data_IF_641383170781
#
_entry.id   IF_641383170781
#
_cell.length_a   1.000
_cell.length_b   1.000
_cell.length_c   1.000
_cell.angle_alpha   90.00
_cell.angle_beta   90.00
_cell.angle_gamma   90.00
#
_symmetry.space_group_name_H-M   'P 1'
#
loop_
_entity.id
_entity.type
_entity.pdbx_description
1 polymer ?
#
# COMPACT_ATOMS: atom_id res chain seq x y z
N UNK A 1 -3.92 15.42 0.44
CA UNK A 1 -4.94 14.73 -0.58
C UNK A 1 -5.73 14.54 0.76
N UNK A 2 -7.36 14.00 0.94
CA UNK A 2 -8.16 13.34 1.98
C UNK A 2 -8.86 12.64 1.28
N UNK A 3 -8.51 10.76 1.59
CA UNK A 3 -9.44 9.72 0.93
C UNK A 3 -10.08 9.71 2.06
N UNK A 4 -11.77 9.61 1.86
CA UNK A 4 -12.90 9.38 2.62
C UNK A 4 -13.27 8.09 2.29
N UNK A 5 -13.77 7.19 2.91
CA UNK A 5 -14.39 6.13 2.60
C UNK A 5 -15.82 6.16 3.31
N UNK A 6 -17.03 5.43 2.44
CA UNK A 6 -18.25 5.68 2.67
C UNK A 6 -18.43 3.81 2.72
N UNK A 7 -20.17 3.61 2.99
CA UNK A 7 -20.58 2.13 2.46
C UNK A 7 -20.97 2.33 0.89
N UNK A 8 -20.87 3.44 0.20
CA UNK A 8 -20.59 3.33 -1.54
C UNK A 8 -19.60 3.50 -2.31
N UNK A 9 -18.75 3.68 -1.27
CA UNK A 9 -16.66 3.27 -2.26
C UNK A 9 -15.66 4.67 -1.08
N UNK A 10 -15.05 4.50 -1.74
CA UNK A 10 -13.84 5.30 -1.59
C UNK A 10 -13.53 6.68 -2.44
N UNK A 11 -13.68 7.83 -2.10
CA UNK A 11 -13.59 8.96 -2.59
C UNK A 11 -11.98 9.67 -2.29
N UNK A 12 -11.43 10.07 -3.24
CA UNK A 12 -10.18 11.09 -3.36
C UNK A 12 -10.89 12.60 -3.08
N UNK A 13 -10.27 13.59 -2.32
CA UNK A 13 -10.79 14.76 -2.64
C UNK A 13 -9.35 15.24 -2.04
N UNK A 14 -8.88 16.93 -3.25
CA UNK A 14 -7.80 17.93 -2.71
C UNK A 14 -8.08 19.15 -2.88
N UNK A 15 -7.43 19.62 -1.34
CA UNK A 15 -7.61 21.16 -0.94
C UNK A 15 -7.26 21.77 -2.16
N UNK A 16 -8.32 22.82 -1.95
CA UNK A 16 -8.05 24.17 -3.01
C UNK A 16 -8.02 25.09 -1.68
N UNK A 17 -6.75 25.52 -1.89
CA UNK A 17 -6.34 26.39 -0.49
C UNK A 17 -6.82 27.57 -1.01
N UNK A 18 -7.29 28.20 -2.12
CA UNK A 18 -7.71 29.60 -2.30
C UNK A 18 -8.89 29.28 -1.66
N UNK A 19 -9.60 28.73 -1.93
CA UNK A 19 -11.34 28.76 -1.34
C UNK A 19 -11.20 27.63 -0.08
N UNK A 20 -10.32 27.52 0.36
CA UNK A 20 -10.11 27.07 1.65
C UNK A 20 -11.32 25.05 2.00
N UNK A 21 -11.37 24.24 1.05
CA UNK A 21 -12.51 23.56 0.41
C UNK A 21 -11.66 22.61 -0.11
N UNK A 22 -12.39 21.41 -0.39
CA UNK A 22 -11.85 19.92 -0.38
C UNK A 22 -12.56 19.83 -1.90
N UNK A 23 -12.09 19.81 -3.15
CA UNK A 23 -12.59 19.30 -4.24
C UNK A 23 -12.44 18.00 -5.00
N UNK A 24 -14.08 17.36 -5.27
CA UNK A 24 -13.87 15.58 -5.31
C UNK A 24 -12.92 14.91 -6.51
N UNK A 25 -11.72 15.18 -6.54
CA UNK A 25 -10.33 14.86 -7.44
C UNK A 25 -10.53 13.09 -8.19
N UNK A 26 -10.93 12.85 -7.22
CA UNK A 26 -10.58 10.72 -7.44
C UNK A 26 -12.11 10.09 -6.76
N UNK A 27 -13.06 10.36 -7.88
CA UNK A 27 -14.20 9.56 -7.42
C UNK A 27 -14.22 8.27 -7.91
N UNK A 28 -14.62 7.41 -7.08
CA UNK A 28 -14.86 5.85 -7.23
C UNK A 28 -13.40 5.09 -7.10
N UNK A 29 -12.49 5.78 -6.22
CA UNK A 29 -11.10 4.61 -6.09
C UNK A 29 -11.26 3.16 -6.07
N UNK A 30 -10.09 2.86 -7.08
CA UNK A 30 -10.36 1.38 -6.92
C UNK A 30 -8.94 0.92 -6.76
N UNK A 31 -8.50 -0.25 -6.19
CA UNK A 31 -6.93 -0.86 -6.48
C UNK A 31 -6.66 -0.70 -7.97
N UNK A 32 -5.82 -0.13 -8.48
CA UNK A 32 -5.54 -1.03 -9.71
C UNK A 32 -4.87 -2.66 -9.97
N UNK A 33 -5.68 -3.42 -11.22
CA UNK A 33 -5.36 -4.75 -10.99
C UNK A 33 -3.99 -5.21 -11.18
N UNK A 34 -3.45 -4.25 -11.48
CA UNK A 34 -1.90 -4.57 -11.56
C UNK A 34 -0.85 -3.52 -10.86
N UNK A 35 -0.08 -4.46 -10.38
CA UNK A 35 1.25 -3.03 -9.66
C UNK A 35 2.70 -3.92 -9.86
N UNK A 36 3.40 -2.88 -10.14
CA UNK A 36 4.88 -3.22 -10.44
C UNK A 36 6.14 -2.71 -9.18
N UNK A 37 5.14 -2.19 -8.02
CA UNK A 37 5.98 -1.45 -7.02
C UNK A 37 6.39 -2.48 -5.85
N UNK A 38 7.20 -2.17 -5.14
CA UNK A 38 7.42 -2.94 -3.93
C UNK A 38 7.64 -1.95 -2.65
N UNK A 39 7.45 -1.92 -1.95
CA UNK A 39 7.78 -0.92 -0.75
C UNK A 39 8.15 -2.05 0.49
N UNK A 40 9.07 -1.91 1.09
CA UNK A 40 9.83 -2.53 1.96
C UNK A 40 11.31 -1.96 2.00
N UNK A 41 11.49 -2.18 3.92
CA UNK A 41 13.25 -1.82 4.59
C UNK A 41 13.76 -2.49 3.83
N UNK A 42 14.76 -2.82 2.93
CA UNK A 42 15.95 -3.50 2.24
C UNK A 42 17.14 -3.58 3.26
N UNK A 43 17.28 -2.81 4.19
CA UNK A 43 18.27 -2.01 5.11
C UNK A 43 18.05 -3.32 5.98
N UNK A 44 16.64 -4.07 6.59
CA UNK A 44 16.76 -5.45 7.25
C UNK A 44 16.84 -6.54 6.27
N UNK A 45 16.99 -6.70 5.59
CA UNK A 45 17.18 -8.15 4.54
C UNK A 45 17.58 -8.97 5.58
N UNK A 46 19.03 -9.14 5.75
CA UNK A 46 19.19 -10.25 6.61
C UNK A 46 18.28 -11.19 7.60
N UNK A 47 17.67 -10.18 8.03
CA UNK A 47 16.79 -10.64 9.27
C UNK A 47 15.32 -11.26 8.94
N UNK A 48 14.89 -10.95 7.44
CA UNK A 48 13.88 -11.25 7.07
C UNK A 48 13.32 -12.63 6.77
N UNK A 49 12.19 -13.43 6.61
CA UNK A 49 11.94 -14.49 6.22
C UNK A 49 12.67 -15.15 5.26
N UNK A 50 13.10 -16.53 4.75
CA UNK A 50 13.32 -16.79 3.36
C UNK A 50 12.08 -16.39 2.59
N UNK A 51 11.04 -16.55 2.49
CA UNK A 51 9.94 -16.26 1.61
C UNK A 51 9.62 -14.69 1.41
N UNK A 52 9.93 -13.67 2.14
CA UNK A 52 10.30 -12.93 1.80
C UNK A 52 11.54 -12.28 0.89
N UNK A 53 12.64 -12.83 1.28
CA UNK A 53 13.88 -12.64 0.11
C UNK A 53 13.64 -13.88 -1.19
N UNK A 54 13.11 -14.45 -1.25
CA UNK A 54 12.51 -15.11 -2.30
C UNK A 54 11.92 -14.40 -3.32
N UNK A 55 10.74 -13.84 -2.47
CA UNK A 55 9.83 -12.73 -3.07
C UNK A 55 11.04 -11.45 -3.80
N UNK A 56 11.39 -10.93 -3.02
CA UNK A 56 12.23 -9.77 -3.23
C UNK A 56 13.26 -9.77 -4.48
N UNK A 57 13.70 -11.70 -4.62
CA UNK A 57 14.35 -11.77 -5.44
C UNK A 57 13.69 -11.80 -7.43
N UNK A 58 12.71 -12.77 -6.41
CA UNK A 58 11.64 -12.42 -8.07
C UNK A 58 11.19 -11.14 -8.31
N UNK A 59 11.18 -9.94 -7.59
CA UNK A 59 11.02 -8.65 -8.05
C UNK A 59 12.07 -7.94 -8.89
N UNK A 60 13.03 -8.32 -8.65
CA UNK A 60 14.56 -7.86 -8.95
C UNK A 60 15.08 -8.84 -10.25
N UNK A 61 14.22 -9.57 -10.53
CA UNK A 61 14.60 -10.19 -11.59
C UNK A 61 14.67 -9.73 -12.98
N UNK A 62 15.29 -9.86 -14.00
CA UNK A 62 15.05 -9.28 -15.65
C UNK A 62 14.03 -10.49 -16.45
N UNK A 63 12.73 -9.90 -16.16
CA UNK A 63 12.12 -10.87 -17.12
C UNK A 63 11.18 -9.47 -17.44
N UNK A 64 10.13 -10.26 -18.62
CA UNK A 64 8.95 -9.61 -19.74
C UNK A 64 8.71 -7.95 -18.56
N UNK A 65 7.93 -8.60 -17.67
CA UNK A 65 7.14 -7.85 -16.63
C UNK A 65 8.17 -7.62 -15.16
N UNK A 66 9.75 -7.39 -15.29
CA UNK A 66 10.18 -7.13 -14.17
C UNK A 66 11.99 -7.04 -14.84
N UNK A 67 12.37 -5.78 -13.87
CA UNK A 67 12.53 -5.51 -12.83
C UNK A 67 11.21 -5.02 -12.00
N UNK A 68 10.70 -4.91 -10.69
CA UNK A 68 9.80 -4.20 -10.25
C UNK A 68 10.04 -2.68 -10.01
N UNK A 69 9.68 -1.91 -9.24
CA UNK A 69 10.00 -0.60 -8.97
C UNK A 69 10.84 -0.66 -7.36
N UNK A 70 11.57 -0.38 -6.97
CA UNK A 70 11.45 -0.44 -5.21
C UNK A 70 11.01 1.13 -4.94
N UNK A 71 10.64 1.20 -4.16
CA UNK A 71 9.96 2.48 -3.20
C UNK A 71 9.44 2.26 -1.91
N UNK A 72 10.43 3.36 -0.94
CA UNK A 72 10.52 2.82 0.06
C UNK A 72 10.70 4.82 0.74
N UNK A 73 10.09 5.11 1.31
CA UNK A 73 9.80 6.66 2.14
C UNK A 73 10.15 6.28 3.63
N UNK A 74 9.90 5.43 4.12
CA UNK A 74 9.78 5.13 5.44
C UNK A 74 8.69 5.48 6.44
N UNK A 75 7.59 5.80 5.77
CA UNK A 75 6.27 6.37 6.05
C UNK A 75 5.14 5.66 5.72
N UNK A 76 4.39 5.06 6.48
CA UNK A 76 3.48 4.25 5.95
C UNK A 76 2.44 4.73 5.41
N UNK A 77 1.89 5.83 5.79
CA UNK A 77 0.91 6.85 4.82
C UNK A 77 1.11 6.97 3.49
N UNK A 78 2.52 7.52 3.47
CA UNK A 78 3.23 7.90 2.35
C UNK A 78 3.21 6.83 1.37
N UNK A 79 3.91 5.46 1.78
CA UNK A 79 3.67 4.42 1.04
C UNK A 79 2.75 3.80 0.42
N UNK A 80 1.44 3.49 1.50
CA UNK A 80 0.61 2.84 1.32
C UNK A 80 -0.61 3.84 0.65
N UNK A 81 -0.50 5.25 0.27
CA UNK A 81 -0.90 5.77 -0.32
C UNK A 81 -0.89 5.93 -1.95
N UNK A 82 0.64 6.08 -2.02
CA UNK A 82 1.26 5.67 -3.45
C UNK A 82 0.73 4.56 -3.77
N UNK A 83 1.11 3.48 -2.94
CA UNK A 83 0.73 2.03 -3.46
C UNK A 83 -1.10 1.82 -3.88
N UNK A 84 -1.90 2.40 -3.41
CA UNK A 84 -3.01 2.48 -3.36
C UNK A 84 -3.67 3.00 -4.85
N UNK A 85 -2.72 4.30 -5.53
CA UNK A 85 -2.95 4.97 -6.44
C UNK A 85 -2.43 4.14 -7.90
N UNK A 86 -1.21 3.70 -7.53
CA UNK A 86 0.21 3.33 -8.56
C UNK A 86 -0.56 2.17 -8.75
N UNK A 87 -0.72 0.75 -8.02
CA UNK A 87 -0.48 -0.28 -7.80
C UNK A 87 0.77 -0.84 -7.04
N UNK A 88 0.90 -1.85 -5.92
CA UNK A 88 2.09 -2.38 -5.45
C UNK A 88 1.78 -2.69 -4.26
N UNK A 89 2.71 -3.31 -3.87
CA UNK A 89 2.83 -3.97 -2.43
C UNK A 89 3.08 -3.08 -1.45
N UNK A 90 3.14 -3.25 0.17
CA UNK A 90 3.81 -3.13 1.15
C UNK A 90 3.96 -4.15 1.98
N UNK A 91 5.39 -4.45 2.17
CA UNK A 91 6.11 -5.28 3.40
C UNK A 91 6.35 -4.56 4.49
N UNK A 92 5.82 -5.40 5.26
CA UNK A 92 6.59 -5.20 7.05
C UNK A 92 6.51 -6.49 7.41
N UNK A 93 7.68 -7.23 7.28
CA UNK A 93 7.68 -8.73 7.51
C UNK A 93 8.28 -8.66 9.17
N UNK A 94 8.07 -9.55 9.83
CA UNK A 94 8.77 -10.35 10.93
C UNK A 94 9.87 -9.90 11.07
N UNK A 95 10.58 -9.73 12.14
CA UNK A 95 12.05 -9.93 12.16
C UNK A 95 12.39 -10.44 13.40
N UNK A 96 13.60 -11.36 13.75
CA UNK A 96 14.18 -11.21 14.90
C UNK A 96 14.16 -10.38 15.86
N UNK A 97 14.41 -9.49 15.65
CA UNK A 97 14.11 -7.76 16.89
C UNK A 97 12.14 -7.74 16.99
N UNK A 98 11.59 -8.12 16.24
CA UNK A 98 10.45 -7.92 16.27
C UNK A 98 9.68 -9.19 15.34
N UNK A 99 9.40 -10.57 16.06
CA UNK A 99 8.94 -11.51 15.71
C UNK A 99 7.07 -11.41 15.92
N UNK A 100 6.76 -10.59 16.28
CA UNK A 100 5.34 -10.12 16.07
C UNK A 100 4.86 -9.09 14.97
N UNK A 101 5.94 -8.23 14.53
CA UNK A 101 5.59 -7.11 14.05
C UNK A 101 5.99 -6.03 14.08
N UNK A 102 5.44 -5.17 13.84
CA UNK A 102 5.55 -3.49 14.33
C UNK A 102 4.45 -2.50 14.24
N UNK A 103 3.43 -3.65 13.21
CA UNK A 103 1.91 -2.71 12.23
C UNK A 103 1.40 -2.99 13.85
N UNK A 104 0.81 -1.66 13.89
CA UNK A 104 -0.53 -1.81 15.14
C UNK A 104 -1.96 -2.07 14.74
N UNK A 105 -2.57 -2.67 15.37
CA UNK A 105 -3.71 -3.62 15.14
C UNK A 105 -5.13 -2.16 14.56
N UNK A 106 -4.83 -1.29 16.02
CA UNK A 106 -5.54 -0.02 15.84
C UNK A 106 -5.37 0.95 15.38
N UNK A 107 -3.89 1.24 14.53
CA UNK A 107 -3.37 2.42 13.98
C UNK A 107 -3.82 2.17 12.66
N UNK A 108 -2.76 0.84 11.86
CA UNK A 108 -2.04 1.01 10.68
C UNK A 108 -2.81 -0.13 10.39
N UNK A 109 -3.87 -1.05 10.90
CA UNK A 109 -4.35 -1.96 10.20
C UNK A 109 -5.72 -1.92 10.24
N UNK A 110 -6.19 -1.18 11.11
CA UNK A 110 -7.84 -1.31 10.89
C UNK A 110 -8.07 0.12 9.88
N UNK A 111 -7.19 1.11 10.20
CA UNK A 111 -7.49 2.15 8.74
C UNK A 111 -7.32 2.47 7.65
N UNK A 112 -6.20 1.04 7.31
CA UNK A 112 -5.52 0.42 5.86
C UNK A 112 -7.14 -0.62 5.58
N UNK A 113 -6.84 -1.28 6.84
CA UNK A 113 -7.70 -2.55 6.33
C UNK A 113 -9.39 -2.03 6.30
N UNK A 114 -9.56 -1.09 6.83
CA UNK A 114 -11.10 -0.97 6.49
C UNK A 114 -11.18 -0.29 4.86
N UNK A 115 -10.18 0.16 4.50
CA UNK A 115 -10.17 0.43 3.09
C UNK A 115 -9.61 -0.47 2.05
N UNK A 116 -8.95 -1.51 2.34
CA UNK A 116 -8.78 -2.72 1.73
C UNK A 116 -10.07 -3.60 1.64
N UNK A 117 -10.99 -3.68 2.37
CA UNK A 117 -12.38 -4.67 2.75
C UNK A 117 -13.34 -4.09 1.85
N UNK A 118 -13.47 -2.92 1.86
CA UNK A 118 -14.31 -1.79 0.64
C UNK A 118 -13.87 -2.31 -0.28
N UNK A 119 -12.97 -2.70 -0.89
CA UNK A 119 -12.45 -3.05 -2.34
C UNK A 119 -12.99 -4.39 -2.83
N UNK A 120 -12.48 -5.42 -1.66
CA UNK A 120 -12.32 -6.53 -1.94
C UNK A 120 -13.92 -7.71 -2.11
N UNK A 121 -14.82 -7.21 -1.20
CA UNK A 121 -16.03 -7.18 -1.52
C UNK A 121 -16.74 -7.59 -2.25
N UNK A 122 -16.70 -6.46 -3.54
CA UNK A 122 -17.37 -6.66 -4.75
C UNK A 122 -16.91 -7.29 -5.81
N UNK A 123 -16.18 -8.46 -5.07
CA UNK A 123 -16.30 -9.36 -6.09
C UNK A 123 -17.18 -10.31 -6.64
N UNK A 124 -17.71 -10.34 -7.70
CA UNK A 124 -18.92 -11.05 -8.09
C UNK A 124 -18.39 -12.51 -7.53
N UNK A 125 -20.13 -12.72 -7.21
CA UNK A 125 -20.30 -14.59 -6.34
C UNK A 125 -19.90 -15.18 -7.58
#
# INVERSE_FOLDING_TARGET
>A
MLVYTTCNGVNGFTLNPALGVFDLSHPNMKFPENGNIYSINEGYYVHFPQGVKDYLKYCQEEKEDRPYTSRYIGSLVSDFHRNMIKGGIYLYPTSSKAPQGKLRLLYEWLDIGAQYFNNTFDAPA
#
